data_IF_252914571891
#
_entry.id   IF_252914571891
#
_cell.length_a   1.000
_cell.length_b   1.000
_cell.length_c   1.000
_cell.angle_alpha   90.00
_cell.angle_beta   90.00
_cell.angle_gamma   90.00
#
_symmetry.space_group_name_H-M   'P 1'
#
loop_
_entity.id
_entity.type
_entity.pdbx_description
1 polymer ?
#
# COMPACT_ATOMS: atom_id res chain seq x y z
N UNK A 1 -10.21 -12.70 12.07
CA UNK A 1 -9.18 -13.21 12.12
C UNK A 1 -8.31 -13.42 10.40
N UNK A 2 -8.84 -13.22 9.68
CA UNK A 2 -8.40 -13.22 8.81
C UNK A 2 -8.58 -12.28 7.86
N UNK A 3 -8.82 -10.84 8.44
CA UNK A 3 -8.64 -9.67 7.87
C UNK A 3 -7.62 -9.18 8.49
N UNK A 4 -7.16 -9.31 9.68
CA UNK A 4 -6.02 -8.91 10.31
C UNK A 4 -4.86 -9.78 9.73
N UNK A 5 -5.36 -10.74 9.21
CA UNK A 5 -3.95 -11.46 8.15
C UNK A 5 -3.86 -10.85 7.05
N UNK A 6 -4.88 -10.47 6.31
CA UNK A 6 -4.74 -9.66 5.07
C UNK A 6 -4.12 -8.66 5.26
N UNK A 7 -4.59 -7.93 6.02
CA UNK A 7 -3.73 -6.51 6.47
C UNK A 7 -2.46 -6.81 6.79
N UNK A 8 -2.24 -7.65 7.28
CA UNK A 8 -0.53 -8.05 8.14
C UNK A 8 0.53 -8.67 6.61
N UNK A 9 -0.32 -8.98 5.70
CA UNK A 9 0.39 -9.68 4.40
C UNK A 9 0.33 -8.32 3.12
N UNK A 10 -0.88 -7.56 3.44
CA UNK A 10 -0.74 -6.17 3.01
C UNK A 10 0.48 -5.09 3.21
N UNK A 11 0.56 -5.22 4.64
CA UNK A 11 1.48 -4.65 4.79
C UNK A 11 3.06 -4.53 4.32
N UNK A 12 2.91 -6.04 4.69
CA UNK A 12 4.56 -7.02 4.27
C UNK A 12 4.52 -6.91 2.93
N UNK A 13 3.61 -6.68 2.03
CA UNK A 13 3.74 -6.73 0.43
C UNK A 13 4.02 -5.28 -0.04
N UNK A 14 3.46 -4.59 1.16
CA UNK A 14 3.73 -3.07 0.55
C UNK A 14 5.24 -2.64 1.10
N UNK A 15 5.57 -3.53 2.34
CA UNK A 15 7.14 -3.32 2.52
C UNK A 15 8.03 -3.65 1.02
N UNK A 16 8.26 -5.09 1.56
CA UNK A 16 9.00 -5.98 -0.42
C UNK A 16 8.66 -5.35 -1.10
N UNK A 17 8.11 -4.07 -1.60
CA UNK A 17 8.53 -3.12 -2.51
C UNK A 17 9.57 -2.32 -2.70
N UNK A 18 10.43 -1.87 -2.04
CA UNK A 18 11.08 -0.94 -1.41
C UNK A 18 12.16 -0.71 -2.75
N UNK A 19 12.24 -2.28 -3.44
CA UNK A 19 13.59 -2.11 -4.77
C UNK A 19 13.32 -1.77 -5.81
N UNK A 20 12.09 -2.41 -6.34
CA UNK A 20 11.00 -2.11 -7.56
C UNK A 20 11.19 -0.74 -8.11
N UNK A 21 10.63 0.03 -6.89
CA UNK A 21 9.89 1.66 -6.68
C UNK A 21 10.53 2.23 -8.11
N UNK A 22 12.26 2.67 -7.96
CA UNK A 22 12.93 3.28 -8.67
C UNK A 22 12.79 2.80 -10.73
N UNK A 23 12.47 1.62 -10.29
CA UNK A 23 12.95 1.02 -11.67
C UNK A 23 11.54 1.01 -12.86
N UNK A 24 10.33 0.83 -11.38
CA UNK A 24 8.99 1.21 -12.28
C UNK A 24 7.90 2.80 -12.35
N UNK A 25 8.55 3.67 -11.47
CA UNK A 25 8.15 4.72 -11.34
C UNK A 25 8.74 5.37 -12.09
N UNK A 26 10.10 5.40 -12.39
CA UNK A 26 10.81 5.94 -13.23
C UNK A 26 11.00 7.43 -12.90
N UNK A 27 11.52 7.22 -11.83
CA UNK A 27 11.77 8.55 -10.60
C UNK A 27 13.48 8.92 -10.64
N UNK A 28 13.70 10.29 -10.49
CA UNK A 28 14.92 10.18 -9.35
C UNK A 28 15.27 11.14 -8.23
N UNK A 29 15.66 10.53 -7.25
CA UNK A 29 15.96 11.05 -5.60
C UNK A 29 14.41 10.94 -5.24
N UNK A 30 14.51 12.14 -4.00
CA UNK A 30 13.56 12.18 -3.25
C UNK A 30 12.39 13.21 -4.13
N UNK A 31 12.61 14.29 -4.03
CA UNK A 31 12.17 15.28 -4.94
C UNK A 31 12.74 15.27 -6.60
N UNK A 32 14.33 15.55 -6.78
CA UNK A 32 14.78 15.35 -8.00
C UNK A 32 16.09 14.64 -8.31
N UNK A 33 17.00 14.35 -9.22
CA UNK A 33 18.08 14.02 -9.46
C UNK A 33 18.94 14.89 -8.42
N UNK A 34 18.73 16.20 -8.41
CA UNK A 34 20.05 17.00 -7.61
C UNK A 34 20.13 16.49 -5.96
N UNK A 35 19.55 15.57 -5.39
CA UNK A 35 19.03 14.86 -4.33
C UNK A 35 20.94 14.00 -4.55
N UNK A 36 21.15 13.50 -5.48
CA UNK A 36 22.54 13.08 -5.60
C UNK A 36 23.74 13.46 -6.42
N UNK A 37 24.66 13.16 -5.63
CA UNK A 37 25.97 13.85 -5.85
C UNK A 37 26.73 13.32 -7.06
N UNK A 38 26.24 12.40 -7.35
CA UNK A 38 26.30 10.96 -8.66
C UNK A 38 24.73 10.11 -9.00
N UNK A 39 24.13 10.56 -10.21
CA UNK A 39 22.84 9.83 -10.39
C UNK A 39 23.59 8.65 -10.31
N UNK A 40 22.88 7.44 -9.43
CA UNK A 40 22.64 6.28 -9.77
C UNK A 40 22.30 5.51 -11.10
N UNK A 41 23.01 4.45 -11.41
CA UNK A 41 22.24 3.87 -12.61
C UNK A 41 20.81 3.51 -12.62
N UNK A 42 20.28 3.25 -11.68
CA UNK A 42 18.67 3.31 -11.31
C UNK A 42 17.57 4.80 -11.41
N UNK A 43 18.56 5.78 -11.87
CA UNK A 43 17.81 6.85 -12.14
C UNK A 43 17.68 7.29 -13.52
N UNK A 44 18.47 6.40 -14.52
CA UNK A 44 18.95 6.53 -15.92
C UNK A 44 18.16 5.57 -16.58
N UNK A 45 17.93 6.09 -17.99
CA UNK A 45 17.16 5.08 -18.85
C UNK A 45 18.03 3.97 -19.41
N UNK A 46 19.38 4.36 -19.39
CA UNK A 46 20.56 3.56 -20.40
C UNK A 46 21.21 2.99 -19.04
N UNK A 47 20.66 2.69 -18.16
CA UNK A 47 21.40 2.13 -16.75
C UNK A 47 22.53 2.35 -16.25
N UNK A 48 23.11 3.45 -16.65
CA UNK A 48 24.71 3.36 -16.08
C UNK A 48 24.88 4.89 -15.34
N UNK A 49 25.59 4.89 -14.26
CA UNK A 49 25.64 6.12 -13.24
C UNK A 49 26.26 7.27 -14.22
N UNK A 50 26.15 8.32 -13.29
CA UNK A 50 26.24 9.40 -14.13
C UNK A 50 25.68 10.07 -15.67
N UNK A 51 24.71 9.49 -15.61
CA UNK A 51 24.09 9.54 -16.94
C UNK A 51 23.28 11.60 -16.94
N UNK A 52 23.39 11.80 -18.00
CA UNK A 52 23.58 13.18 -18.56
C UNK A 52 21.65 13.61 -18.71
N UNK A 53 20.87 12.12 -18.52
CA UNK A 53 19.49 12.04 -18.75
C UNK A 53 18.70 11.21 -17.34
N UNK A 54 18.73 11.79 -16.37
CA UNK A 54 18.01 10.93 -14.97
C UNK A 54 16.74 11.44 -15.43
N UNK A 55 15.83 10.51 -14.81
CA UNK A 55 13.96 10.94 -14.88
C UNK A 55 14.32 12.14 -14.28
N UNK A 56 13.03 13.32 -15.05
CA UNK A 56 12.80 14.53 -14.23
C UNK A 56 11.97 14.71 -13.15
N UNK A 57 11.00 13.73 -12.58
CA UNK A 57 10.30 13.44 -11.53
C UNK A 57 11.00 13.21 -10.70
N UNK A 58 11.05 13.14 -9.07
CA UNK A 58 11.07 13.11 -8.15
C UNK A 58 10.46 11.75 -7.52
N UNK A 59 11.45 10.81 -6.34
CA UNK A 59 10.13 9.46 -6.30
C UNK A 59 9.14 9.75 -4.95
N UNK A 60 9.40 10.78 -4.55
CA UNK A 60 8.43 11.47 -3.58
C UNK A 60 7.12 11.57 -4.52
N UNK A 61 6.66 12.64 -5.69
CA UNK A 61 6.05 12.83 -6.72
C UNK A 61 5.39 11.81 -7.41
N UNK A 62 6.08 10.94 -7.41
CA UNK A 62 5.77 9.95 -8.35
C UNK A 62 4.62 9.18 -7.99
N UNK A 63 5.46 8.47 -6.15
CA UNK A 63 5.08 7.47 -5.20
C UNK A 63 3.44 8.47 -5.22
N UNK A 64 3.42 9.94 -4.50
CA UNK A 64 2.37 10.24 -4.25
C UNK A 64 1.34 10.03 -5.18
N UNK A 65 1.67 10.31 -6.87
CA UNK A 65 0.62 10.76 -7.75
C UNK A 65 0.29 9.06 -7.53
N UNK A 66 1.13 7.88 -7.82
CA UNK A 66 0.48 6.27 -7.54
C UNK A 66 -0.29 6.30 -6.67
N UNK A 67 0.24 6.61 -5.51
CA UNK A 67 -0.66 6.20 -3.97
C UNK A 67 -2.67 7.24 -4.45
N UNK A 68 -2.21 8.48 -4.94
CA UNK A 68 -3.52 9.04 -5.25
C UNK A 68 -4.64 8.38 -5.92
N UNK A 69 -4.20 7.98 -6.59
CA UNK A 69 -4.33 7.18 -8.08
C UNK A 69 -5.42 6.06 -7.42
N UNK A 70 -4.87 5.29 -6.49
CA UNK A 70 -5.71 4.01 -5.76
C UNK A 70 -6.22 4.25 -4.44
N UNK A 71 -6.38 5.48 -3.73
CA UNK A 71 -6.33 5.83 -2.32
C UNK A 71 -7.82 5.74 -2.63
N UNK A 72 -8.54 6.47 -3.76
CA UNK A 72 -9.97 6.35 -3.67
C UNK A 72 -10.67 5.01 -3.64
N UNK A 73 -10.48 4.19 -4.36
CA UNK A 73 -10.72 2.97 -4.77
C UNK A 73 -10.12 2.05 -3.14
N UNK A 74 -9.26 1.98 -2.89
CA UNK A 74 -8.97 1.33 -1.56
C UNK A 74 -10.15 1.59 -0.67
N UNK A 75 -9.94 2.93 -0.77
CA UNK A 75 -10.82 3.65 0.37
C UNK A 75 -12.14 3.11 0.33
N UNK A 76 -12.82 2.81 -0.27
CA UNK A 76 -14.73 2.33 -1.01
C UNK A 76 -14.42 0.79 -0.57
N UNK A 77 -13.59 -0.10 -1.28
CA UNK A 77 -13.61 -0.91 -0.92
C UNK A 77 -13.32 -1.61 0.92
N UNK A 78 -12.12 -1.03 1.07
CA UNK A 78 -11.78 -1.17 2.71
C UNK A 78 -13.12 -1.04 3.49
N UNK A 79 -13.83 0.35 3.14
CA UNK A 79 -15.28 0.31 3.99
C UNK A 79 -16.15 0.03 4.00
N UNK A 80 -16.54 -1.25 3.21
CA UNK A 80 -17.26 -1.97 2.40
C UNK A 80 -16.79 -3.46 3.33
N UNK A 81 -16.03 -3.87 3.36
CA UNK A 81 -15.40 -4.49 4.37
C UNK A 81 -15.68 -4.52 5.93
N UNK A 82 -15.48 -3.44 6.22
CA UNK A 82 -15.50 -2.63 7.28
C UNK A 82 -16.93 -3.07 7.61
N UNK A 83 -17.93 -2.33 6.75
CA UNK A 83 -19.65 -3.02 7.07
C UNK A 83 -19.52 -4.49 7.64
N UNK A 84 -18.78 -5.12 6.37
CA UNK A 84 -19.86 -6.52 6.19
C UNK A 84 -19.19 -7.03 7.61
N UNK A 85 -17.93 -7.06 8.54
CA UNK A 85 -16.98 -7.17 9.50
C UNK A 85 -17.75 -7.09 11.22
N UNK A 86 -18.32 -5.78 11.23
CA UNK A 86 -19.34 -5.23 12.00
C UNK A 86 -20.52 -6.04 12.07
N UNK A 87 -21.39 -6.48 10.72
CA UNK A 87 -22.47 -7.07 11.10
C UNK A 87 -22.22 -8.74 10.92
N UNK A 88 -21.38 -8.96 10.83
CA UNK A 88 -21.16 -10.70 11.09
C UNK A 88 -20.47 -10.69 12.58
N UNK A 89 -19.91 -9.65 13.04
CA UNK A 89 -19.58 -9.43 14.55
C UNK A 89 -20.96 -9.27 16.02
N UNK A 90 -21.90 -8.52 15.24
CA UNK A 90 -23.58 -8.34 15.42
C UNK A 90 -24.39 -9.65 15.64
N UNK A 91 -23.84 -10.30 14.43
CA UNK A 91 -24.66 -11.76 14.68
C UNK A 91 -24.01 -12.64 15.16
N UNK A 92 -22.94 -12.80 15.11
CA UNK A 92 -22.50 -13.70 16.48
C UNK A 92 -22.55 -13.64 17.76
N UNK A 93 -22.61 -12.07 18.31
CA UNK A 93 -22.55 -11.96 20.10
C UNK A 93 -24.59 -11.84 19.95
N UNK A 94 -25.47 -11.42 18.81
CA UNK A 94 -26.98 -12.18 19.27
C UNK A 94 -26.89 -13.59 19.23
N UNK A 95 -25.89 -14.54 18.67
CA UNK A 95 -26.27 -16.10 18.75
C UNK A 95 -25.89 -16.39 19.84
N UNK A 96 -24.83 -16.16 20.35
CA UNK A 96 -23.85 -16.72 21.39
C UNK A 96 -25.19 -15.75 22.40
N UNK A 97 -25.78 -15.26 22.53
CA UNK A 97 -26.87 -14.67 23.64
C UNK A 97 -27.75 -15.38 23.88
N UNK A 98 -28.40 -16.47 22.43
CA UNK A 98 -29.29 -16.83 22.12
C UNK A 98 -29.54 -18.28 22.72
N UNK A 99 -27.72 -18.79 22.37
CA UNK A 99 -27.29 -19.86 22.67
C UNK A 99 -27.54 -20.01 24.23
N UNK A 100 -26.63 -19.13 24.88
CA UNK A 100 -26.28 -19.29 26.17
C UNK A 100 -27.90 -18.87 27.29
N UNK A 101 -28.86 -18.59 26.91
CA UNK A 101 -30.35 -18.35 26.93
C UNK A 101 -30.73 -19.97 27.02
N UNK A 102 -30.98 -20.86 25.81
CA UNK A 102 -31.40 -22.15 25.68
C UNK A 102 -30.60 -23.17 26.31
N UNK A 103 -29.25 -22.89 26.91
CA UNK A 103 -28.83 -23.57 27.49
C UNK A 103 -28.77 -23.97 29.29
N UNK A 104 -29.90 -22.66 29.40
CA UNK A 104 -30.22 -22.12 30.43
C UNK A 104 -31.50 -23.05 31.36
N UNK A 105 -32.61 -23.18 30.29
CA UNK A 105 -33.55 -24.20 30.65
C UNK A 105 -33.43 -25.58 30.32
#
# INVERSE_FOLDING_TARGET
MWVVTIAIIGFIGAWKRNRYMLLTLKCCGGVNASDWKTVPASCCASGKEGCKDPYPVGCAQATYDLVKGYFLTSGIITTLLCIVELTAVICACILAHQYKNYDKV
#
